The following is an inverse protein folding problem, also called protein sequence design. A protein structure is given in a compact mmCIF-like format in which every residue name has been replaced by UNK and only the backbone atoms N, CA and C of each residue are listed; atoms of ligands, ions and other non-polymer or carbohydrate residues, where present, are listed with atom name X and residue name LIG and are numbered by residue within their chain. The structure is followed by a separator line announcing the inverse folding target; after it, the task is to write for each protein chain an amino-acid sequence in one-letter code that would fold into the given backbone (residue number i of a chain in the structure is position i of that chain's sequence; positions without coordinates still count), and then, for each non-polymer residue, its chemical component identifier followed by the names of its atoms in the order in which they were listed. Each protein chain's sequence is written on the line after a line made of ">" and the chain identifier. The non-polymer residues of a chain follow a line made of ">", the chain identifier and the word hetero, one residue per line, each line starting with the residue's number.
data_IF_427049295915
#
_entry.id   IF_427049295915
#
_cell.length_a   1.000
_cell.length_b   1.000
_cell.length_c   1.000
_cell.angle_alpha   90.00
_cell.angle_beta   90.00
_cell.angle_gamma   90.00
#
_symmetry.space_group_name_H-M   'P 1'
#
loop_
_entity.id
_entity.type
_entity.pdbx_description
1 polymer ?
#
# COMPACT_ATOMS: atom_id res chain seq x y z
N UNK A 1 42.45 -11.26 28.82
CA UNK A 1 42.94 -11.03 30.43
C UNK A 1 44.01 -10.14 31.05
N UNK A 2 45.12 -10.13 30.01
CA UNK A 2 46.05 -9.10 30.57
C UNK A 2 45.95 -7.59 30.28
N UNK A 3 45.22 -7.04 30.05
CA UNK A 3 44.90 -6.09 29.90
C UNK A 3 43.61 -5.85 30.95
N UNK A 4 43.22 -6.35 31.29
CA UNK A 4 41.90 -6.24 32.29
C UNK A 4 42.82 -6.11 33.88
N UNK A 5 44.42 -6.99 34.13
CA UNK A 5 44.56 -6.48 35.45
C UNK A 5 45.31 -5.54 35.15
N UNK A 6 46.29 -5.31 34.05
CA UNK A 6 46.90 -4.25 34.28
C UNK A 6 45.79 -2.56 34.06
N UNK A 7 44.81 -2.64 33.72
CA UNK A 7 43.80 -1.26 33.83
C UNK A 7 43.47 -1.68 35.26
N UNK A 8 43.33 -2.92 36.15
CA UNK A 8 43.19 -2.61 37.50
C UNK A 8 44.37 -2.05 37.94
N UNK A 9 44.98 -2.56 37.85
CA UNK A 9 46.63 -1.95 39.00
C UNK A 9 46.53 -0.64 38.73
N UNK A 10 46.42 0.04 37.47
CA UNK A 10 46.52 1.73 36.93
C UNK A 10 45.21 2.69 37.30
N UNK A 11 44.17 1.75 37.95
CA UNK A 11 43.13 2.84 38.08
C UNK A 11 43.12 3.28 39.62
N UNK A 12 44.13 3.16 40.55
CA UNK A 12 43.92 3.46 41.54
C UNK A 12 45.71 5.27 41.38
N UNK A 13 45.85 4.91 40.79
CA UNK A 13 47.07 6.24 40.12
C UNK A 13 46.41 7.33 39.25
N UNK A 14 45.52 6.78 38.39
CA UNK A 14 44.39 7.67 37.64
C UNK A 14 43.53 8.29 38.35
N UNK A 15 43.26 7.28 39.74
CA UNK A 15 42.03 8.08 40.70
C UNK A 15 42.83 9.12 41.54
N UNK A 16 43.99 9.22 41.90
CA UNK A 16 44.54 9.47 42.39
C UNK A 16 45.35 11.11 42.18
N UNK A 17 45.68 10.71 40.37
CA UNK A 17 45.55 11.91 39.83
C UNK A 17 44.92 12.88 39.48
N UNK A 18 43.40 12.05 39.01
CA UNK A 18 42.38 13.11 38.98
C UNK A 18 41.85 13.90 40.67
N UNK A 19 42.46 13.19 41.13
CA UNK A 19 41.68 13.52 42.72
C UNK A 19 42.51 15.45 43.30
N UNK A 20 44.18 14.72 43.06
CA UNK A 20 45.43 16.07 42.86
C UNK A 20 44.75 17.26 41.77
N UNK A 21 44.32 16.77 40.47
CA UNK A 21 44.32 17.53 39.32
C UNK A 21 43.06 18.60 39.94
N UNK A 22 41.65 18.20 40.68
CA UNK A 22 40.65 18.52 41.22
C UNK A 22 40.72 19.66 42.30
N UNK A 23 41.89 19.11 43.45
CA UNK A 23 42.35 20.18 44.87
C UNK A 23 42.98 20.87 43.78
N UNK A 24 44.03 21.03 43.22
CA UNK A 24 44.93 21.87 42.43
C UNK A 24 43.64 22.97 41.73
N UNK A 25 42.91 22.49 40.97
CA UNK A 25 41.72 23.41 40.09
C UNK A 25 41.51 24.26 41.27
N UNK A 26 40.82 23.79 42.71
CA UNK A 26 40.10 24.04 43.48
C UNK A 26 40.90 25.26 44.08
N UNK A 27 42.37 24.40 44.60
CA UNK A 27 43.09 25.62 45.06
C UNK A 27 43.35 26.94 44.61
N UNK A 28 43.81 26.94 43.12
CA UNK A 28 43.74 28.08 42.16
C UNK A 28 42.27 28.67 42.42
N UNK A 29 41.90 28.30 42.27
CA UNK A 29 40.08 29.70 42.24
C UNK A 29 40.33 29.97 43.14
N UNK A 30 40.41 29.02 44.25
CA UNK A 30 40.13 29.50 45.61
C UNK A 30 41.30 31.00 46.19
N UNK A 31 42.37 30.52 45.43
CA UNK A 31 43.72 31.79 45.58
C UNK A 31 43.07 32.77 44.44
N UNK A 32 42.59 32.79 43.17
CA UNK A 32 41.64 34.00 42.29
C UNK A 32 41.00 34.84 43.11
N UNK A 33 40.19 33.57 44.18
CA UNK A 33 38.96 34.97 44.72
C UNK A 33 40.08 35.60 46.08
N UNK A 34 40.83 35.06 46.65
CA UNK A 34 41.66 35.77 47.43
C UNK A 34 42.74 36.49 46.69
N UNK A 35 43.16 36.94 46.02
CA UNK A 35 43.58 37.65 44.91
C UNK A 35 42.25 38.97 44.86
N UNK A 36 40.82 38.82 44.47
CA UNK A 36 39.77 39.52 43.82
C UNK A 36 39.59 40.31 45.27
N UNK A 37 39.55 39.55 46.70
CA UNK A 37 39.44 40.39 48.14
C UNK A 37 40.47 41.17 48.26
N UNK A 38 41.60 40.98 47.72
CA UNK A 38 42.91 41.48 48.25
C UNK A 38 42.59 43.06 47.53
N UNK A 39 42.43 43.14 46.85
CA UNK A 39 42.48 44.64 45.94
C UNK A 39 43.66 44.93 45.20
N UNK A 40 43.80 46.09 45.40
CA UNK A 40 44.97 46.41 44.60
C UNK A 40 46.74 45.94 44.79
N UNK A 41 46.69 45.13 45.23
CA UNK A 41 48.25 44.43 45.82
C UNK A 41 48.63 43.73 44.68
N UNK A 42 48.17 43.31 43.60
CA UNK A 42 48.50 42.24 42.72
C UNK A 42 48.29 43.41 41.08
N UNK A 43 47.99 44.45 41.18
CA UNK A 43 48.25 45.25 40.16
C UNK A 43 49.10 45.13 39.28
N UNK A 44 50.50 45.14 39.82
CA UNK A 44 51.85 45.15 39.24
C UNK A 44 52.33 44.04 38.94
N UNK A 45 51.54 42.45 39.12
CA UNK A 45 51.63 41.38 38.87
C UNK A 45 50.66 40.72 37.32
N UNK A 46 49.56 41.24 37.49
CA UNK A 46 48.80 40.70 36.58
C UNK A 46 47.92 41.95 35.49
N UNK A 47 48.72 43.46 36.01
CA UNK A 47 48.54 44.23 34.53
C UNK A 47 46.96 44.80 35.68
N UNK A 48 46.78 45.90 34.73
CA UNK A 48 45.76 47.04 35.83
C UNK A 48 43.99 46.19 34.63
N UNK A 49 44.16 46.00 33.18
CA UNK A 49 43.03 45.35 32.79
C UNK A 49 42.59 44.23 33.23
N UNK A 50 43.43 42.91 33.45
CA UNK A 50 43.20 42.33 34.07
C UNK A 50 42.60 41.89 35.60
N UNK A 51 43.48 43.11 36.74
CA UNK A 51 42.57 43.25 37.55
C UNK A 51 41.52 44.23 37.43
N UNK A 52 41.16 44.97 36.80
CA UNK A 52 39.61 45.18 36.36
C UNK A 52 38.77 44.36 35.86
N UNK A 53 39.10 43.45 35.01
CA UNK A 53 38.31 42.61 34.73
C UNK A 53 37.70 41.28 35.82
N UNK A 54 39.08 41.49 36.80
CA UNK A 54 38.88 40.36 38.24
C UNK A 54 37.57 40.98 38.87
N UNK A 55 37.87 42.34 38.99
CA UNK A 55 37.43 43.08 39.86
C UNK A 55 35.91 43.36 39.57
N UNK A 56 35.56 42.87 38.30
CA UNK A 56 33.73 43.16 38.29
C UNK A 56 33.45 41.73 38.31
N UNK A 57 33.62 40.67 38.24
CA UNK A 57 33.39 38.89 39.16
C UNK A 57 33.26 39.07 40.44
N UNK A 58 33.44 40.23 41.45
CA UNK A 58 33.33 40.57 42.93
C UNK A 58 32.64 39.73 43.91
N UNK A 59 31.11 39.40 43.30
CA UNK A 59 30.23 38.82 43.91
C UNK A 59 30.18 37.32 43.64
N UNK A 60 30.84 36.47 42.83
CA UNK A 60 31.08 34.91 42.72
C UNK A 60 31.91 34.55 43.92
N UNK A 61 30.45 33.73 44.75
CA UNK A 61 30.76 32.99 45.76
C UNK A 61 31.67 31.27 45.43
N UNK A 62 32.17 30.77 46.06
CA UNK A 62 33.18 29.94 45.54
C UNK A 62 32.33 28.71 45.04
N UNK A 63 30.90 28.61 45.61
CA UNK A 63 29.68 27.79 45.55
C UNK A 63 29.30 27.45 44.45
N UNK A 64 29.37 28.90 43.58
CA UNK A 64 28.83 29.06 42.26
C UNK A 64 29.75 28.43 41.12
N UNK A 65 31.25 28.23 41.64
CA UNK A 65 32.17 27.96 40.26
C UNK A 65 32.13 25.85 40.94
N UNK A 66 31.62 25.18 40.25
CA UNK A 66 31.47 23.39 39.97
C UNK A 66 33.00 23.23 39.14
N UNK A 67 33.70 23.00 39.76
CA UNK A 67 34.78 22.32 38.76
C UNK A 67 34.86 21.23 38.42
N UNK A 68 34.59 20.95 37.09
CA UNK A 68 34.22 19.56 36.72
C UNK A 68 34.99 18.83 36.07
N UNK A 69 35.91 17.61 36.38
CA UNK A 69 36.97 17.01 35.86
C UNK A 69 35.92 15.83 34.72
N UNK A 70 36.20 15.99 33.67
CA UNK A 70 36.05 15.23 32.53
C UNK A 70 37.24 14.14 31.84
N UNK A 71 37.09 13.35 32.18
CA UNK A 71 37.76 11.90 31.91
C UNK A 71 37.88 12.18 29.95
N UNK A 72 38.91 12.29 29.32
CA UNK A 72 39.44 11.99 28.27
C UNK A 72 39.01 10.55 27.87
N UNK A 73 37.70 10.41 26.73
CA UNK A 73 37.48 8.73 26.01
C UNK A 73 38.14 8.26 26.13
N UNK A 74 38.29 7.05 27.04
CA UNK A 74 39.51 5.37 26.57
C UNK A 74 39.22 4.80 25.06
N UNK A 75 40.29 5.02 24.96
CA UNK A 75 40.42 4.33 23.72
C UNK A 75 39.53 2.71 24.19
N UNK A 76 39.43 2.22 24.68
CA UNK A 76 38.20 1.02 24.98
C UNK A 76 37.06 1.53 24.59
N UNK A 77 36.51 2.80 24.90
CA UNK A 77 35.40 3.27 24.87
C UNK A 77 34.85 3.82 23.38
N UNK A 78 36.10 4.11 22.59
CA UNK A 78 36.04 4.46 21.51
C UNK A 78 36.14 3.34 20.69
N UNK A 79 36.28 2.39 20.56
CA UNK A 79 36.65 0.73 20.12
C UNK A 79 34.85 0.53 19.94
N UNK A 80 34.72 0.36 21.08
CA UNK A 80 32.98 0.06 21.62
C UNK A 80 32.23 0.59 20.44
N UNK A 81 32.49 1.92 20.52
CA UNK A 81 31.72 3.08 20.09
C UNK A 81 31.36 2.72 18.26
N UNK A 82 32.89 2.45 17.92
CA UNK A 82 32.94 2.34 16.60
C UNK A 82 32.18 1.03 16.25
N UNK A 83 32.35 -0.17 17.08
CA UNK A 83 31.79 -1.16 16.87
C UNK A 83 30.36 -1.37 17.00
N UNK A 84 29.26 -0.80 17.66
CA UNK A 84 28.15 -0.39 17.84
C UNK A 84 27.80 0.62 16.02
N UNK A 85 28.33 1.68 16.11
CA UNK A 85 27.99 1.71 14.96
C UNK A 85 28.58 1.51 13.61
N UNK A 86 29.32 0.66 13.38
CA UNK A 86 28.99 -0.95 12.44
C UNK A 86 28.32 -1.64 12.68
N UNK A 87 27.06 -2.02 13.36
CA UNK A 87 26.44 -2.65 13.26
C UNK A 87 24.84 -1.80 12.83
N UNK A 88 25.24 -0.63 13.31
CA UNK A 88 24.28 0.20 13.08
C UNK A 88 24.57 0.60 11.65
N UNK A 89 25.24 0.27 10.54
CA UNK A 89 25.63 0.42 9.44
C UNK A 89 25.13 -0.37 8.50
N UNK A 90 25.44 -1.95 9.08
CA UNK A 90 24.01 -2.68 8.34
C UNK A 90 22.75 -2.62 8.37
N UNK A 91 22.27 -1.87 9.17
CA UNK A 91 20.85 -1.14 9.45
C UNK A 91 20.34 -0.35 8.88
N UNK A 92 21.35 0.34 7.84
CA UNK A 92 21.35 1.38 7.11
C UNK A 92 20.77 2.31 7.54
N UNK A 93 21.19 2.68 8.79
CA UNK A 93 21.16 4.02 9.61
C UNK A 93 21.91 5.25 9.90
N UNK A 94 23.38 4.73 9.26
CA UNK A 94 24.19 5.40 10.00
C UNK A 94 25.04 5.02 8.53
N UNK A 95 26.16 6.07 8.25
CA UNK A 95 26.87 6.10 6.99
C UNK A 95 28.15 5.71 7.81
N UNK A 96 29.19 5.33 7.14
CA UNK A 96 30.93 5.38 7.17
C UNK A 96 31.76 6.67 7.73
N UNK A 97 31.18 7.51 6.92
CA UNK A 97 31.36 8.86 7.18
C UNK A 97 31.40 8.92 8.59
N UNK A 98 30.29 8.39 9.47
CA UNK A 98 30.14 8.86 10.76
C UNK A 98 31.12 7.99 11.71
N UNK A 99 31.93 6.91 11.05
CA UNK A 99 32.37 6.36 11.92
C UNK A 99 34.11 7.07 11.96
N UNK A 100 34.48 7.92 11.02
CA UNK A 100 35.42 8.52 10.77
C UNK A 100 35.05 9.86 11.53
N UNK A 101 33.85 10.17 11.82
CA UNK A 101 33.49 11.31 13.07
C UNK A 101 33.77 10.88 14.28
N UNK A 102 33.76 9.50 14.80
CA UNK A 102 34.20 9.01 15.66
C UNK A 102 35.65 9.02 15.94
N UNK A 103 36.54 8.80 14.79
CA UNK A 103 37.99 8.43 15.37
C UNK A 103 38.22 9.83 15.95
N UNK A 104 38.02 10.85 14.70
CA UNK A 104 38.75 12.25 14.81
C UNK A 104 38.79 13.12 16.33
N UNK A 105 37.28 12.77 16.58
CA UNK A 105 36.70 13.70 17.74
C UNK A 105 37.37 13.50 19.08
N UNK A 106 37.82 14.61 19.99
CA UNK A 106 38.28 14.29 21.06
C UNK A 106 36.85 14.23 22.19
N UNK A 107 35.71 14.59 22.04
CA UNK A 107 34.54 14.14 22.72
C UNK A 107 34.03 13.53 21.94
N UNK A 108 33.77 12.27 22.79
CA UNK A 108 32.51 11.21 22.42
C UNK A 108 31.43 11.47 22.80
N UNK A 109 31.05 12.36 23.77
CA UNK A 109 29.86 12.61 24.27
C UNK A 109 28.76 13.45 22.88
N UNK A 110 29.83 14.87 23.17
CA UNK A 110 28.97 15.68 21.79
C UNK A 110 28.92 14.34 20.12
N UNK A 111 30.13 13.64 19.96
CA UNK A 111 29.59 12.85 19.03
C UNK A 111 28.37 12.18 18.82
N UNK A 112 28.06 11.17 20.29
CA UNK A 112 27.01 10.40 20.33
C UNK A 112 25.59 11.09 20.17
N UNK A 113 25.34 12.75 20.43
CA UNK A 113 24.54 13.56 20.49
C UNK A 113 24.56 13.62 18.78
N UNK A 114 25.59 13.82 18.13
CA UNK A 114 25.42 14.09 16.21
C UNK A 114 25.10 13.14 15.97
N UNK A 115 25.07 11.92 16.52
CA UNK A 115 24.99 10.76 15.75
C UNK A 115 23.33 10.42 15.84
N UNK A 116 23.19 10.76 17.08
CA UNK A 116 21.78 10.38 17.58
C UNK A 116 20.42 11.25 16.54
N UNK A 117 21.12 12.60 16.81
CA UNK A 117 20.43 13.49 15.93
C UNK A 117 20.20 13.31 14.36
N UNK A 118 21.37 12.72 13.65
CA UNK A 118 21.47 11.94 12.00
C UNK A 118 20.51 10.95 11.98
N UNK A 119 20.63 10.02 12.91
CA UNK A 119 19.64 8.59 13.56
C UNK A 119 18.14 8.94 13.04
N UNK A 120 17.72 10.00 13.70
CA UNK A 120 16.80 10.32 14.08
C UNK A 120 16.14 10.92 12.60
N UNK A 121 17.07 11.86 12.23
CA UNK A 121 16.44 12.52 11.38
C UNK A 121 16.71 11.85 9.53
N UNK A 122 17.52 10.85 9.70
CA UNK A 122 17.05 9.72 8.51
C UNK A 122 16.38 8.41 8.56
N UNK A 123 15.41 8.32 10.23
CA UNK A 123 14.07 7.78 10.52
C UNK A 123 13.16 8.44 10.01
N UNK A 124 13.47 9.27 10.12
CA UNK A 124 12.13 10.71 10.03
C UNK A 124 11.87 10.84 8.40
N UNK A 125 13.12 10.54 7.39
CA UNK A 125 13.13 10.97 6.50
C UNK A 125 12.56 9.38 5.76
N UNK A 126 13.21 8.43 6.12
CA UNK A 126 12.46 7.40 5.64
C UNK A 126 10.81 6.69 5.93
N UNK A 127 10.17 7.44 6.97
CA UNK A 127 8.90 7.71 7.50
C UNK A 127 8.47 8.47 6.55
N UNK A 128 8.89 9.77 5.99
CA UNK A 128 8.50 10.51 4.88
C UNK A 128 8.17 9.73 3.66
N UNK A 129 9.18 9.07 3.62
CA UNK A 129 9.90 8.46 2.05
C UNK A 129 8.38 7.20 1.76
N UNK A 130 8.32 6.44 2.76
CA UNK A 130 7.58 5.61 2.87
C UNK A 130 6.06 6.04 3.23
N UNK A 131 5.77 6.99 3.56
CA UNK A 131 4.28 7.78 3.59
C UNK A 131 3.81 8.52 1.95
N UNK A 132 5.09 8.34 1.36
CA UNK A 132 4.53 8.94 0.31
C UNK A 132 4.84 8.07 -0.95
N UNK A 133 5.21 7.12 -0.48
CA UNK A 133 4.87 5.64 -1.40
C UNK A 133 3.56 5.13 -1.07
N UNK A 134 3.49 4.95 0.11
CA UNK A 134 1.84 4.76 0.16
C UNK A 134 1.02 5.62 -0.02
N UNK A 135 1.09 6.88 0.06
CA UNK A 135 0.24 7.81 -0.71
C UNK A 135 0.01 7.85 -2.19
N UNK A 136 1.08 7.82 -2.68
CA UNK A 136 1.37 7.58 -3.96
C UNK A 136 0.42 5.73 -4.30
N UNK A 137 0.83 5.00 -3.97
CA UNK A 137 0.21 3.83 -3.95
C UNK A 137 -1.16 4.34 -4.40
N UNK A 138 -1.72 4.52 -2.94
CA UNK A 138 -3.16 4.49 -2.54
C UNK A 138 -3.46 5.39 -3.63
N UNK A 139 -3.49 6.47 -4.46
CA UNK A 139 -3.50 7.32 -5.24
C UNK A 139 -3.73 6.52 -7.00
N UNK A 140 -2.63 5.85 -6.99
CA UNK A 140 -2.37 4.66 -8.33
C UNK A 140 -3.57 3.93 -8.35
N UNK A 141 -3.68 3.01 -7.01
CA UNK A 141 -4.84 2.37 -6.48
C UNK A 141 -6.10 2.72 -7.10
N UNK A 142 -6.53 3.99 -6.55
CA UNK A 142 -7.44 4.52 -6.75
C UNK A 142 -8.18 5.04 -8.50
N UNK A 143 -7.25 5.94 -8.89
CA UNK A 143 -7.34 6.09 -10.25
C UNK A 143 -6.99 4.61 -11.31
N UNK A 144 -7.05 3.62 -10.84
CA UNK A 144 -6.86 2.16 -11.40
C UNK A 144 -8.34 1.66 -10.80
N UNK A 145 -8.75 1.93 -9.90
CA UNK A 145 -10.32 1.20 -9.55
C UNK A 145 -11.00 2.45 -10.26
N UNK A 146 -10.91 4.16 -10.32
CA UNK A 146 -11.93 4.68 -11.29
C UNK A 146 -12.12 4.35 -12.85
N UNK A 147 -10.67 3.77 -13.27
CA UNK A 147 -10.63 3.83 -14.85
C UNK A 147 -11.07 1.65 -14.65
N UNK A 148 -11.12 0.96 -13.79
CA UNK A 148 -11.99 -0.23 -14.28
C UNK A 148 -13.39 0.12 -13.82
N UNK A 149 -13.56 1.18 -13.44
CA UNK A 149 -15.42 1.04 -12.90
C UNK A 149 -16.02 1.73 -14.29
N UNK A 150 -14.88 2.99 -14.83
CA UNK A 150 -15.68 3.04 -15.79
C UNK A 150 -16.02 2.61 -17.52
N UNK A 151 -14.66 1.72 -17.10
CA UNK A 151 -14.55 0.49 -18.12
C UNK A 151 -15.21 -0.59 -18.35
N UNK A 152 -15.75 -0.73 -16.51
CA UNK A 152 -16.95 -1.65 -16.60
C UNK A 152 -18.54 -1.13 -16.71
N UNK A 153 -18.42 0.22 -16.77
CA UNK A 153 -19.72 1.43 -17.17
C UNK A 153 -20.16 0.99 -18.73
N UNK A 154 -19.20 0.88 -19.57
CA UNK A 154 -18.57 1.02 -20.78
C UNK A 154 -18.75 -0.39 -21.30
N UNK A 155 -18.45 -1.30 -20.79
CA UNK A 155 -19.11 -2.71 -21.44
C UNK A 155 -20.18 -3.16 -20.75
N UNK A 156 -20.89 -2.45 -19.79
CA UNK A 156 -21.81 -2.86 -19.25
C UNK A 156 -22.97 -2.33 -20.41
N UNK A 157 -22.73 -1.19 -20.24
CA UNK A 157 -23.22 -0.13 -21.58
C UNK A 157 -23.27 -0.80 -23.24
N UNK A 158 -22.42 -1.30 -23.92
CA UNK A 158 -22.20 -2.13 -24.99
C UNK A 158 -22.80 -3.01 -24.76
N UNK A 159 -23.00 -4.36 -23.64
CA UNK A 159 -23.81 -5.65 -23.63
C UNK A 159 -25.35 -5.15 -23.15
N UNK A 160 -25.56 -4.06 -23.14
CA UNK A 160 -27.32 -3.47 -22.97
C UNK A 160 -27.30 -3.12 -24.57
N UNK A 161 -26.79 -2.65 -24.95
CA UNK A 161 -27.20 -2.37 -26.64
C UNK A 161 -27.03 -3.42 -27.39
N UNK A 162 -26.24 -4.35 -27.25
CA UNK A 162 -26.00 -5.60 -27.85
C UNK A 162 -27.26 -6.43 -27.48
N UNK A 163 -27.36 -6.59 -26.23
CA UNK A 163 -28.94 -7.43 -25.91
C UNK A 163 -30.22 -6.74 -26.65
N UNK A 164 -30.22 -4.97 -26.53
CA UNK A 164 -31.52 -5.01 -27.35
C UNK A 164 -31.40 -5.25 -28.63
N UNK A 165 -30.11 -5.15 -29.52
CA UNK A 165 -30.56 -5.38 -31.16
C UNK A 165 -30.34 -6.72 -31.13
N UNK A 166 -29.82 -7.86 -30.34
CA UNK A 166 -30.57 -9.11 -30.26
C UNK A 166 -31.87 -9.40 -29.90
N UNK A 167 -32.43 -8.86 -29.00
CA UNK A 167 -33.93 -8.53 -28.65
C UNK A 167 -35.07 -7.91 -29.64
N UNK A 168 -34.38 -6.93 -30.47
CA UNK A 168 -35.58 -6.36 -31.46
C UNK A 168 -35.31 -7.24 -32.66
N UNK A 169 -34.22 -8.02 -32.92
CA UNK A 169 -33.85 -9.25 -34.33
C UNK A 169 -34.42 -10.22 -33.71
N UNK A 170 -34.72 -10.87 -32.30
CA UNK A 170 -35.49 -12.02 -32.46
C UNK A 170 -37.05 -11.48 -32.67
N UNK A 171 -37.63 -10.19 -32.02
CA UNK A 171 -39.26 -9.86 -32.17
C UNK A 171 -39.02 -9.51 -33.61
N UNK A 172 -38.27 -9.14 -34.79
CA UNK A 172 -38.14 -9.38 -35.87
C UNK A 172 -38.65 -10.36 -36.53
N UNK A 173 -37.45 -11.50 -36.11
CA UNK A 173 -37.55 -12.77 -36.85
C UNK A 173 -39.25 -13.38 -35.83
N UNK A 174 -39.53 -13.59 -35.12
CA UNK A 174 -40.78 -13.95 -34.38
C UNK A 174 -42.49 -13.57 -35.09
N UNK A 175 -42.07 -12.17 -35.74
CA UNK A 175 -43.11 -11.33 -36.41
C UNK A 175 -42.66 -12.36 -37.90
N UNK A 176 -41.83 -12.22 -38.57
CA UNK A 176 -41.69 -13.01 -39.92
C UNK A 176 -41.88 -14.32 -40.03
N UNK A 177 -41.81 -14.98 -38.72
CA UNK A 177 -42.50 -16.52 -38.19
C UNK A 177 -43.47 -16.27 -38.34
N UNK A 178 -44.02 -15.51 -37.78
CA UNK A 178 -45.66 -15.54 -37.16
C UNK A 178 -46.73 -14.79 -39.03
N UNK A 179 -45.70 -13.85 -39.58
CA UNK A 179 -46.04 -13.78 -41.14
C UNK A 179 -45.98 -15.29 -42.25
N UNK A 180 -45.27 -15.97 -41.60
CA UNK A 180 -45.37 -17.01 -42.32
C UNK A 180 -46.05 -18.22 -42.08
N UNK A 181 -46.69 -18.33 -41.35
CA UNK A 181 -47.39 -19.74 -40.80
C UNK A 181 -48.73 -18.87 -40.82
N UNK A 182 -49.10 -17.66 -41.29
CA UNK A 182 -50.32 -16.88 -41.78
C UNK A 182 -50.33 -17.05 -43.45
N UNK A 183 -49.13 -17.00 -43.84
CA UNK A 183 -48.83 -17.47 -44.97
C UNK A 183 -49.44 -18.89 -45.65
N UNK A 184 -48.94 -19.91 -44.46
CA UNK A 184 -49.09 -20.99 -44.69
C UNK A 184 -50.86 -21.81 -44.49
N UNK A 185 -51.22 -20.88 -43.42
CA UNK A 185 -52.85 -21.22 -43.23
C UNK A 185 -53.90 -20.97 -43.94
N UNK A 186 -53.15 -19.07 -45.01
CA UNK A 186 -54.38 -18.89 -46.30
C UNK A 186 -53.95 -19.66 -47.25
N UNK A 187 -52.93 -20.71 -47.00
CA UNK A 187 -52.38 -21.46 -48.22
C UNK A 187 -53.46 -23.14 -47.80
N UNK A 188 -53.36 -23.44 -47.06
CA UNK A 188 -53.78 -24.33 -46.69
C UNK A 188 -55.73 -24.47 -46.41
N UNK A 189 -56.14 -22.54 -46.21
CA UNK A 189 -57.56 -22.26 -46.14
C UNK A 189 -58.00 -22.56 -48.01
N UNK A 190 -57.27 -22.59 -49.23
CA UNK A 190 -57.52 -22.04 -49.93
C UNK A 190 -57.97 -23.96 -50.75
N UNK A 191 -56.87 -24.63 -50.31
CA UNK A 191 -56.54 -25.82 -50.51
C UNK A 191 -58.23 -26.63 -49.92
N UNK A 192 -58.40 -26.12 -49.11
CA UNK A 192 -60.13 -27.59 -48.28
C UNK A 192 -61.13 -26.44 -48.95
N UNK A 193 -60.81 -25.15 -49.50
CA UNK A 193 -62.18 -24.47 -50.60
C UNK A 193 -61.96 -25.01 -51.92
N UNK A 194 -61.31 -25.40 -52.61
CA UNK A 194 -60.81 -26.19 -53.93
C UNK A 194 -61.29 -27.64 -53.42
N UNK A 195 -61.51 -28.43 -52.39
CA UNK A 195 -61.59 -29.31 -52.32
C UNK A 195 -63.02 -29.58 -51.99
N UNK A 196 -64.22 -28.44 -51.12
CA UNK A 196 -65.56 -28.35 -51.23
C UNK A 196 -66.27 -27.85 -52.47
N UNK A 197 -65.23 -27.34 -53.36
CA UNK A 197 -65.80 -26.99 -54.65
C UNK A 197 -66.08 -28.04 -55.53
N UNK A 198 -64.85 -29.68 -55.39
CA UNK A 198 -64.76 -30.87 -56.31
C UNK A 198 -66.27 -31.32 -55.75
N UNK A 199 -66.52 -31.60 -54.45
CA UNK A 199 -67.69 -32.27 -53.87
C UNK A 199 -69.23 -31.46 -53.78
N UNK A 200 -69.37 -30.45 -54.29
CA UNK A 200 -70.71 -30.18 -54.81
C UNK A 200 -70.92 -31.00 -55.97
N UNK A 201 -69.44 -30.47 -57.23
CA UNK A 201 -70.35 -30.91 -58.75
C UNK A 201 -70.06 -32.11 -58.63
N UNK A 202 -69.81 -33.11 -57.99
CA UNK A 202 -69.81 -34.85 -58.38
C UNK A 202 -71.79 -35.31 -57.46
N UNK A 203 -72.02 -34.45 -56.65
CA UNK A 203 -73.39 -34.58 -56.48
C UNK A 203 -74.91 -33.92 -57.31
N UNK A 204 -74.32 -33.09 -58.43
CA UNK A 204 -74.93 -32.34 -58.70
C UNK A 204 -75.42 -33.47 -60.30
N UNK A 205 -73.97 -34.28 -60.37
CA UNK A 205 -74.44 -35.56 -61.41
C UNK A 205 -75.27 -36.49 -61.09
N UNK A 206 -75.28 -37.17 -60.07
CA UNK A 206 -75.66 -37.98 -59.78
C UNK A 206 -77.12 -38.30 -59.50
N UNK A 207 -77.68 -37.03 -58.81
CA UNK A 207 -78.91 -36.38 -58.72
C UNK A 207 -79.78 -36.34 -60.16
N UNK A 208 -79.13 -36.39 -61.18
CA UNK A 208 -79.70 -36.36 -62.49
C UNK A 208 -80.10 -37.96 -63.10
N UNK A 209 -78.97 -38.95 -62.69
CA UNK A 209 -79.36 -40.18 -63.21
C UNK A 209 -80.28 -40.93 -62.36
N UNK A 210 -80.84 -40.79 -61.27
CA UNK A 210 -81.64 -41.60 -60.37
C UNK A 210 -82.72 -41.39 -60.46
N UNK A 211 -83.35 -40.38 -61.72
CA UNK A 211 -85.46 -40.43 -61.84
C UNK A 211 -85.23 -41.05 -63.16
N UNK A 212 -84.31 -41.51 -63.92
CA UNK A 212 -84.50 -42.35 -65.39
C UNK A 212 -84.78 -44.06 -65.24
N UNK A 213 -84.36 -44.67 -64.04
CA UNK A 213 -84.26 -45.80 -64.08
C UNK A 213 -85.00 -47.00 -63.16
N UNK A 214 -86.29 -46.64 -63.05
CA UNK A 214 -87.17 -47.29 -62.03
C UNK A 214 -88.46 -48.31 -62.95
N UNK A 215 -88.05 -48.74 -64.38
CA UNK A 215 -88.87 -49.60 -65.03
C UNK A 215 -87.63 -50.40 -65.45
N UNK A 216 -87.36 -51.55 -65.12
CA UNK A 216 -86.98 -52.81 -65.97
C UNK A 216 -86.74 -53.69 -65.34
N UNK A 217 -87.57 -54.66 -64.62
CA UNK A 217 -87.33 -55.99 -64.28
C UNK A 217 -86.24 -57.12 -63.60
N UNK A 218 -85.95 -57.79 -62.73
CA UNK A 218 -86.51 -58.79 -61.94
C UNK A 218 -86.22 -60.03 -62.72
N UNK A 219 -85.58 -60.96 -62.19
CA UNK A 219 -84.95 -61.80 -62.08
C UNK A 219 -83.76 -61.81 -62.42
N UNK A 220 -82.56 -62.72 -61.14
CA UNK A 220 -82.82 -64.25 -60.71
C UNK A 220 -82.17 -64.18 -59.54
N UNK A 221 -82.95 -65.27 -58.73
CA UNK A 221 -81.97 -65.56 -57.31
C UNK A 221 -80.86 -66.21 -58.05
N UNK A 222 -80.10 -67.21 -57.05
CA UNK A 222 -80.57 -68.13 -55.63
C UNK A 222 -78.54 -67.98 -55.44
N UNK A 223 -78.35 -68.06 -54.20
CA UNK A 223 -78.32 -68.77 -53.08
C UNK A 223 -76.78 -70.00 -52.65
N UNK A 224 -76.53 -69.84 -51.52
CA UNK A 224 -75.34 -71.19 -50.91
C UNK A 224 -74.23 -70.56 -50.21
N UNK A 225 -74.47 -70.73 -48.98
CA UNK A 225 -73.57 -70.71 -47.85
C UNK A 225 -72.46 -72.39 -47.99
N UNK A 226 -72.11 -72.57 -47.06
CA UNK A 226 -70.75 -71.73 -46.19
C UNK A 226 -69.33 -72.39 -46.14
N UNK A 227 -68.40 -71.94 -45.97
CA UNK A 227 -67.01 -72.17 -44.91
C UNK A 227 -66.24 -72.97 -45.48
N UNK A 228 -65.09 -73.24 -45.11
CA UNK A 228 -63.84 -72.34 -44.73
C UNK A 228 -62.77 -72.90 -44.44
N UNK A 229 -61.52 -72.70 -44.22
CA UNK A 229 -60.13 -72.72 -43.62
C UNK A 229 -59.10 -72.66 -45.11
N UNK A 230 -57.89 -72.05 -44.80
CA UNK A 230 -57.36 -72.28 -44.10
C UNK A 230 -55.72 -71.06 -43.83
#
# INVERSE_FOLDING_TARGET
>A
MANAATNNALSGIVSADEAMLLSLAESIVMRLQSMVMAGDVYVYALGRDTNEILRLSKDMALRDFGIGLEKKPTDGDRRNLIEEAKQLIAGDMLDMADIFLIQESRNLKAVRAQLEFRMRKKREDKIKESMMLQQQNAQVQQQSAMMTEEEKRKTMAAEFQLKAQLLELEYRLKGELAAQEQGHRSTEGNANRAIQAAGVLSNAQVAANASNAEADVEEEEEDIMPMPMA
#
